data_IF_912987367643
#
_entry.id   IF_912987367643
#
_cell.length_a   1.000
_cell.length_b   1.000
_cell.length_c   1.000
_cell.angle_alpha   90.00
_cell.angle_beta   90.00
_cell.angle_gamma   90.00
#
_symmetry.space_group_name_H-M   'P 1'
#
loop_
_entity.id
_entity.type
_entity.pdbx_description
1 polymer ?
#
# COMPACT_ATOMS: atom_id res chain seq x y z
N UNK A 1 -2.67 -18.61 8.56
CA UNK A 1 -2.48 -18.85 7.77
C UNK A 1 -1.22 -18.35 7.32
N UNK A 2 -0.34 -18.93 6.76
CA UNK A 2 0.61 -18.41 5.82
C UNK A 2 0.56 -17.99 4.63
N UNK A 3 1.45 -16.91 3.95
CA UNK A 3 0.88 -16.65 2.76
C UNK A 3 2.35 -15.73 2.61
N UNK A 4 2.41 -15.45 1.23
CA UNK A 4 3.49 -14.21 0.88
C UNK A 4 2.94 -13.08 0.25
N UNK A 5 3.42 -11.98 0.10
CA UNK A 5 3.40 -10.70 -0.93
C UNK A 5 2.92 -10.77 -2.09
N UNK A 6 3.22 -12.11 -3.14
CA UNK A 6 2.89 -12.47 -3.88
C UNK A 6 0.93 -13.20 -4.25
N UNK A 7 0.82 -13.66 -2.96
CA UNK A 7 -0.15 -14.20 -3.33
C UNK A 7 -1.25 -13.16 -2.71
N UNK A 8 -1.08 -12.23 -1.73
CA UNK A 8 -1.68 -11.35 -1.35
C UNK A 8 -2.50 -10.37 -2.84
N UNK A 9 -1.30 -9.95 -3.55
CA UNK A 9 -1.60 -9.42 -4.16
C UNK A 9 -1.95 -9.86 -5.66
N UNK A 10 -1.68 -11.46 -6.02
CA UNK A 10 -2.44 -11.92 -7.08
C UNK A 10 -4.10 -11.92 -7.13
N UNK A 11 -4.64 -12.20 -5.80
CA UNK A 11 -5.75 -13.03 -6.24
C UNK A 11 -6.95 -12.00 -5.94
N UNK A 12 -7.26 -11.08 -4.47
CA UNK A 12 -8.19 -10.41 -4.19
C UNK A 12 -7.47 -9.01 -4.02
N UNK A 13 -8.90 -7.86 -3.75
CA UNK A 13 -9.04 -6.48 -3.85
C UNK A 13 -8.53 -6.21 -2.12
N UNK A 14 -8.81 -5.72 -1.51
CA UNK A 14 -8.14 -4.70 -0.48
C UNK A 14 -8.64 -3.40 0.07
N UNK A 15 -9.32 -2.97 0.82
CA UNK A 15 -9.83 -1.68 1.04
C UNK A 15 -8.91 -1.11 2.64
N UNK A 16 -8.77 0.15 2.45
CA UNK A 16 -8.66 0.43 4.08
C UNK A 16 -9.82 1.29 4.34
N UNK A 17 -10.64 0.74 5.13
CA UNK A 17 -11.92 1.18 5.70
C UNK A 17 -11.78 2.60 6.83
N UNK A 18 -12.92 3.51 6.75
CA UNK A 18 -12.95 4.60 6.82
C UNK A 18 -12.74 4.77 8.68
N UNK A 19 -13.19 3.99 9.57
CA UNK A 19 -12.82 3.60 10.61
C UNK A 19 -10.84 3.76 11.38
N UNK A 20 -10.09 3.13 10.03
CA UNK A 20 -9.14 3.20 10.22
C UNK A 20 -7.82 4.57 9.99
N UNK A 21 -7.13 4.74 10.90
CA UNK A 21 -6.11 5.78 11.20
C UNK A 21 -5.73 6.05 10.01
N UNK A 22 -5.84 7.42 9.43
CA UNK A 22 -4.67 7.77 8.57
C UNK A 22 -2.94 7.43 8.17
N UNK A 23 -2.96 7.41 6.94
CA UNK A 23 -1.73 7.19 7.13
C UNK A 23 -0.25 8.07 7.78
N UNK A 24 0.35 7.36 8.54
CA UNK A 24 1.58 8.33 9.63
C UNK A 24 2.75 7.42 9.50
N UNK A 25 3.25 6.46 8.85
CA UNK A 25 4.51 6.43 8.57
C UNK A 25 5.57 7.24 8.46
N UNK A 26 6.80 7.28 8.99
CA UNK A 26 7.53 7.81 9.13
C UNK A 26 9.05 7.40 8.97
N UNK A 27 10.18 8.23 8.59
CA UNK A 27 11.27 7.66 8.35
C UNK A 27 11.63 6.25 8.94
N UNK A 28 11.36 6.11 10.05
CA UNK A 28 11.60 4.97 10.98
C UNK A 28 11.01 3.70 10.61
N UNK A 29 9.91 4.15 10.50
CA UNK A 29 9.07 2.61 10.22
C UNK A 29 9.29 2.10 8.44
N UNK A 30 9.83 3.46 7.52
CA UNK A 30 10.30 3.02 6.34
C UNK A 30 11.45 2.47 6.62
N UNK A 31 12.56 3.13 7.76
CA UNK A 31 13.89 1.78 7.33
C UNK A 31 13.88 0.48 8.38
N UNK A 32 12.56 0.75 8.99
CA UNK A 32 12.31 -0.95 9.57
C UNK A 32 11.66 -1.65 8.78
N UNK A 33 10.94 -1.19 8.17
CA UNK A 33 10.21 -1.90 6.74
C UNK A 33 11.66 -2.38 5.60
N UNK A 34 12.48 -1.53 5.23
CA UNK A 34 13.29 -1.45 4.24
C UNK A 34 14.61 -3.07 5.13
N UNK A 35 14.75 -2.56 6.22
CA UNK A 35 15.64 -3.58 6.59
C UNK A 35 14.83 -5.17 6.82
N UNK A 36 13.67 -5.23 6.92
CA UNK A 36 13.11 -6.73 7.07
C UNK A 36 12.96 -7.12 5.41
N UNK A 37 12.35 -6.31 4.55
CA UNK A 37 12.73 -6.39 3.12
C UNK A 37 14.08 -7.03 2.62
N UNK A 38 15.48 -6.37 2.87
CA UNK A 38 16.62 -6.85 2.26
C UNK A 38 17.03 -8.22 3.04
N UNK A 39 16.36 -8.46 4.15
CA UNK A 39 16.76 -9.53 5.05
C UNK A 39 15.50 -10.58 4.36
N UNK A 40 14.36 -10.30 4.16
CA UNK A 40 13.77 -11.24 3.51
C UNK A 40 14.37 -11.58 1.65
N UNK A 41 14.70 -11.09 1.08
CA UNK A 41 15.54 -11.63 0.02
C UNK A 41 17.08 -12.17 0.46
N UNK A 42 17.61 -12.15 1.28
CA UNK A 42 18.78 -12.96 1.64
C UNK A 42 18.37 -14.52 2.18
N UNK A 43 16.91 -14.18 2.78
CA UNK A 43 16.51 -15.34 3.13
C UNK A 43 16.11 -16.53 1.98
N UNK A 44 15.84 -15.69 1.24
CA UNK A 44 14.95 -16.23 0.05
C UNK A 44 15.93 -16.75 -0.79
N UNK A 45 17.20 -16.27 -0.99
CA UNK A 45 18.29 -16.93 -1.77
C UNK A 45 18.63 -18.49 -0.60
N UNK A 46 18.25 -18.23 0.28
CA UNK A 46 18.94 -19.85 0.67
C UNK A 46 17.73 -21.02 0.96
N UNK A 47 16.02 -20.37 0.35
CA UNK A 47 15.55 -20.87 0.40
C UNK A 47 14.62 -20.79 1.31
N UNK A 48 14.73 -19.79 2.12
CA UNK A 48 14.01 -20.15 3.62
C UNK A 48 13.24 -19.01 3.47
N UNK A 49 11.73 -18.71 4.07
CA UNK A 49 10.79 -17.49 3.87
C UNK A 49 11.16 -16.78 5.28
N UNK A 50 10.84 -15.11 5.32
CA UNK A 50 11.04 -14.58 6.12
C UNK A 50 9.66 -13.94 6.59
N UNK A 51 9.51 -13.44 7.86
CA UNK A 51 8.49 -13.09 8.22
C UNK A 51 8.16 -11.47 8.77
N UNK A 52 7.57 -10.91 7.77
CA UNK A 52 7.60 -9.49 7.73
C UNK A 52 6.52 -8.08 8.47
N UNK A 53 5.82 -9.29 8.66
CA UNK A 53 4.24 -9.03 9.94
C UNK A 53 3.01 -9.55 9.59
N UNK A 54 2.13 -9.51 10.71
CA UNK A 54 0.79 -9.86 10.52
C UNK A 54 -0.46 -9.14 9.76
N UNK A 55 -0.82 -9.33 8.96
CA UNK A 55 -1.86 -8.57 8.18
C UNK A 55 -3.40 -9.24 8.81
N UNK A 56 -4.45 -8.29 9.46
CA UNK A 56 -5.63 -8.77 9.58
C UNK A 56 -6.56 -8.18 8.75
N UNK A 57 -7.33 -9.05 8.21
CA UNK A 57 -8.45 -8.92 7.00
C UNK A 57 -9.67 -9.31 7.72
N UNK A 58 -11.09 -8.76 7.57
CA UNK A 58 -12.13 -9.47 7.08
C UNK A 58 -13.24 -8.81 5.69
N UNK A 59 -13.76 -9.52 5.30
CA UNK A 59 -14.78 -9.85 4.34
C UNK A 59 -15.62 -8.36 4.58
N UNK A 60 -15.31 -7.25 3.58
CA UNK A 60 -15.62 -6.07 3.14
C UNK A 60 -17.32 -6.05 3.05
N UNK A 61 -18.21 -5.58 3.86
CA UNK A 61 -19.46 -5.30 4.16
C UNK A 61 -20.53 -5.40 2.79
N UNK A 62 -19.70 -3.91 2.04
CA UNK A 62 -20.68 -3.15 1.04
C UNK A 62 -20.18 -4.14 -0.69
N UNK A 63 -18.75 -4.08 -0.33
CA UNK A 63 -17.92 -5.55 -1.42
C UNK A 63 -17.66 -6.25 -1.49
N UNK A 64 -18.68 -7.37 -1.41
CA UNK A 64 -18.29 -8.94 -1.29
C UNK A 64 -16.81 -9.37 -2.31
N UNK A 65 -15.83 -8.65 -3.36
CA UNK A 65 -14.82 -8.42 -3.69
C UNK A 65 -13.44 -8.28 -3.16
N UNK A 66 -13.92 -7.17 -1.96
CA UNK A 66 -12.71 -6.99 -1.33
C UNK A 66 -12.54 -7.69 0.50
N UNK A 67 -11.70 -6.90 0.49
CA UNK A 67 -11.27 -7.36 2.42
C UNK A 67 -10.81 -5.79 2.90
N UNK A 68 -11.54 -5.68 3.80
CA UNK A 68 -11.19 -4.45 4.90
C UNK A 68 -9.67 -4.84 5.33
N UNK A 69 -8.67 -4.20 5.72
CA UNK A 69 -7.60 -4.51 6.23
C UNK A 69 -7.91 -3.67 7.57
N UNK A 70 -7.50 -4.29 8.99
CA UNK A 70 -8.19 -4.15 10.26
C UNK A 70 -6.72 -3.87 10.90
N UNK A 71 -5.60 -4.55 10.71
CA UNK A 71 -4.31 -4.64 11.06
C UNK A 71 -3.16 -4.91 9.23
N UNK A 72 -1.83 -4.20 9.85
CA UNK A 72 -0.80 -3.56 8.71
C UNK A 72 -1.02 -2.72 7.99
N UNK A 73 -2.20 -2.23 7.82
CA UNK A 73 -2.83 -1.06 7.25
C UNK A 73 -1.59 -0.39 6.53
N UNK A 74 -0.87 0.28 7.01
CA UNK A 74 0.32 0.99 6.78
C UNK A 74 1.69 0.39 6.13
N UNK A 75 1.80 -0.89 6.67
CA UNK A 75 2.92 -1.53 6.21
C UNK A 75 2.46 -1.82 4.59
N UNK A 76 0.93 -2.29 4.42
CA UNK A 76 0.64 -3.27 3.09
C UNK A 76 0.57 -1.67 1.96
N UNK A 77 0.19 -0.51 2.57
CA UNK A 77 0.06 0.81 1.80
C UNK A 77 1.59 0.79 1.23
N UNK A 78 2.15 1.16 2.13
CA UNK A 78 3.56 0.93 1.88
C UNK A 78 4.33 0.42 0.25
N UNK A 79 3.94 -1.30 0.58
CA UNK A 79 4.39 -2.05 0.02
C UNK A 79 4.13 -1.77 -1.35
N UNK A 80 2.28 -1.51 -1.35
CA UNK A 80 2.13 -1.77 -2.79
C UNK A 80 2.53 -0.14 -3.49
N UNK A 81 2.55 0.94 -2.40
CA UNK A 81 3.33 2.10 -3.26
C UNK A 81 5.00 1.98 -3.92
N UNK A 82 5.51 1.45 -3.15
CA UNK A 82 6.77 0.45 -3.00
C UNK A 82 6.86 -0.19 -4.68
N UNK A 83 6.22 -1.47 -4.72
CA UNK A 83 5.72 -2.17 -5.97
C UNK A 83 5.16 -1.74 -7.10
N UNK A 84 4.41 -0.04 -7.04
CA UNK A 84 3.80 0.50 -8.19
C UNK A 84 5.41 1.38 -8.76
N UNK A 85 6.03 1.63 -7.90
CA UNK A 85 7.49 2.68 -8.20
C UNK A 85 8.41 1.64 -8.67
N UNK A 86 8.50 0.59 -8.40
CA UNK A 86 9.61 -0.04 -9.47
C UNK A 86 8.99 -0.97 -10.30
N UNK A 87 7.41 -1.48 -10.42
CA UNK A 87 7.28 -1.30 -11.66
C UNK A 87 7.11 -0.85 -12.94
N UNK A 88 7.13 0.49 -12.54
CA UNK A 88 7.63 2.00 -13.43
C UNK A 88 9.34 1.79 -13.86
N UNK A 89 10.14 1.37 -12.85
CA UNK A 89 11.43 1.21 -13.66
C UNK A 89 12.03 0.21 -14.46
N UNK A 90 10.99 -1.14 -14.51
CA UNK A 90 11.40 -2.03 -15.25
C UNK A 90 10.78 -1.75 -16.60
N UNK A 91 11.64 -3.04 -17.52
CA UNK A 91 10.77 -2.86 -19.04
C UNK A 91 9.31 -3.20 -19.56
N UNK A 92 9.26 -2.53 -20.50
CA UNK A 92 7.81 -3.01 -20.80
C UNK A 92 6.59 -4.38 -20.31
N UNK A 93 7.79 -5.61 -20.49
CA UNK A 93 6.96 -6.68 -20.41
C UNK A 93 6.79 -7.52 -18.98
N UNK A 94 7.98 -6.87 -17.95
CA UNK A 94 8.08 -6.83 -16.71
C UNK A 94 7.11 -5.84 -16.33
N UNK A 95 6.91 -4.65 -16.38
CA UNK A 95 6.40 -3.78 -15.60
C UNK A 95 4.90 -4.34 -16.41
N UNK A 96 4.15 -4.82 -16.92
CA UNK A 96 2.65 -5.36 -17.54
C UNK A 96 2.55 -6.58 -16.59
N UNK A 97 3.72 -7.09 -16.54
CA UNK A 97 3.38 -8.08 -15.51
C UNK A 97 3.26 -8.08 -14.02
N UNK A 98 4.06 -6.72 -13.88
CA UNK A 98 3.84 -6.47 -12.51
C UNK A 98 2.42 -5.82 -11.91
N UNK A 99 2.32 -5.28 -13.07
CA UNK A 99 1.48 -4.35 -12.83
C UNK A 99 -0.61 -5.00 -12.40
N UNK A 100 0.06 -6.75 -12.94
CA UNK A 100 -1.45 -7.56 -12.70
C UNK A 100 -1.02 -7.87 -10.82
N UNK A 101 -0.61 -7.11 -10.30
CA UNK A 101 -0.24 -7.27 -8.92
C UNK A 101 -1.17 -6.02 -8.38
N UNK A 102 -1.47 -4.98 -9.21
CA UNK A 102 -1.71 -3.92 -8.54
C UNK A 102 -2.89 -3.16 -8.96
N UNK A 103 -3.54 -3.87 -10.48
CA UNK A 103 -4.42 -3.54 -10.86
C UNK A 103 -4.96 -4.39 -11.02
N UNK A 104 -6.74 -5.01 -11.05
CA UNK A 104 -7.18 -5.56 -11.62
C UNK A 104 -8.49 -4.94 -12.45
N UNK A 105 -8.85 -4.83 -13.76
CA UNK A 105 -9.44 -4.78 -15.08
C UNK A 105 -10.11 -3.54 -15.67
N UNK A 106 -8.62 -2.58 -15.32
CA UNK A 106 -7.90 -0.96 -15.10
C UNK A 106 -8.43 -0.13 -13.57
N UNK A 107 -9.14 -1.13 -12.69
CA UNK A 107 -8.88 -0.65 -11.17
C UNK A 107 -7.61 -0.81 -9.92
N UNK A 108 -7.46 -0.20 -9.19
CA UNK A 108 -6.48 -0.24 -8.32
C UNK A 108 -6.89 -1.46 -7.31
N UNK A 109 -6.32 -2.32 -7.25
CA UNK A 109 -6.17 -3.73 -6.24
C UNK A 109 -6.16 -3.10 -4.85
N UNK A 110 -5.78 -1.77 -4.46
CA UNK A 110 -5.72 -1.29 -2.89
C UNK A 110 -6.38 -0.28 -3.01
N UNK A 111 -7.99 0.17 -2.31
CA UNK A 111 -8.77 0.66 -2.29
C UNK A 111 -8.61 2.00 -1.26
N UNK A 112 -8.44 3.02 -0.98
CA UNK A 112 -8.33 3.99 0.25
C UNK A 112 -9.35 4.42 0.54
N UNK A 113 -9.46 4.85 1.88
CA UNK A 113 -10.77 5.92 2.46
C UNK A 113 -11.37 6.35 0.69
N UNK A 114 -12.67 6.98 1.12
CA UNK A 114 -12.87 7.60 0.20
C UNK A 114 -12.04 8.78 0.07
N UNK A 115 -12.32 9.98 1.13
CA UNK A 115 -11.45 11.35 0.88
C UNK A 115 -9.87 11.62 0.88
N UNK A 116 -9.60 9.80 0.58
CA UNK A 116 -7.82 9.95 0.33
C UNK A 116 -7.41 9.35 -1.02
N UNK A 117 -9.20 9.12 -1.64
CA UNK A 117 -8.23 8.28 -3.02
C UNK A 117 -7.81 9.28 -3.98
N UNK A 118 -8.35 10.60 -4.45
CA UNK A 118 -7.84 11.25 -5.13
C UNK A 118 -6.72 11.51 -4.99
N UNK A 119 -6.09 11.76 -3.72
CA UNK A 119 -4.70 12.29 -3.25
C UNK A 119 -3.70 11.10 -3.51
N UNK A 120 -4.18 9.83 -3.32
CA UNK A 120 -3.33 7.75 -3.78
C UNK A 120 -3.19 8.26 -4.87
N UNK A 121 -4.15 8.15 -6.23
CA UNK A 121 -3.76 8.39 -7.26
C UNK A 121 -3.33 9.27 -7.81
N UNK A 122 -3.03 10.54 -7.68
CA UNK A 122 -2.37 11.53 -7.90
C UNK A 122 -1.29 11.31 -7.28
N UNK A 123 -1.01 10.93 -5.78
CA UNK A 123 0.62 10.14 -5.68
C UNK A 123 1.11 9.68 -6.44
N UNK A 124 0.60 8.24 -6.60
CA UNK A 124 0.55 7.00 -7.78
C UNK A 124 1.44 7.54 -9.05
N UNK A 125 1.14 8.45 -9.93
CA UNK A 125 0.64 9.09 -10.68
C UNK A 125 2.10 9.87 -10.89
N UNK A 126 2.06 10.86 -9.90
CA UNK A 126 3.09 11.43 -9.99
C UNK A 126 4.56 10.78 -9.89
N UNK A 127 4.71 9.61 -8.95
CA UNK A 127 5.28 8.83 -9.21
C UNK A 127 6.11 8.05 -10.23
N UNK A 128 5.25 7.77 -11.17
CA UNK A 128 5.38 7.40 -12.73
C UNK A 128 6.08 8.72 -13.48
N UNK A 129 5.78 9.62 -13.19
CA UNK A 129 6.43 10.73 -14.17
C UNK A 129 7.92 11.60 -13.37
N UNK A 130 8.23 10.93 -12.44
CA UNK A 130 9.31 11.37 -11.51
C UNK A 130 9.38 12.60 -10.89
N UNK A 131 8.16 12.86 -10.76
CA UNK A 131 7.91 14.44 -10.39
C UNK A 131 7.44 14.77 -8.95
N UNK A 132 8.12 13.58 -8.49
CA UNK A 132 7.84 13.98 -6.32
C UNK A 132 8.07 14.98 -5.78
N UNK A 133 9.47 15.72 -6.22
CA UNK A 133 10.22 16.90 -5.89
C UNK A 133 9.31 17.82 -5.83
N UNK A 134 7.94 18.36 -6.37
CA UNK A 134 7.34 19.69 -6.25
C UNK A 134 6.39 20.02 -5.72
N UNK A 135 5.63 19.00 -5.10
CA UNK A 135 4.44 18.90 -4.35
C UNK A 135 4.67 18.63 -2.93
N UNK A 136 5.15 20.10 -2.29
CA UNK A 136 4.47 20.02 -0.91
C UNK A 136 3.34 19.39 -0.91
N UNK A 137 3.07 18.46 -0.34
CA UNK A 137 1.86 17.74 0.50
C UNK A 137 1.14 18.84 1.62
N UNK A 138 0.38 19.91 1.16
CA UNK A 138 -0.71 20.42 1.99
C UNK A 138 -1.87 19.08 2.83
N UNK A 139 -1.70 18.87 3.32
CA UNK A 139 -2.59 17.95 4.72
C UNK A 139 -3.39 19.22 4.56
N UNK A 140 -5.00 18.37 4.73
CA UNK A 140 -6.18 19.53 5.27
C UNK A 140 -6.03 19.83 6.33
N UNK A 141 -5.99 20.81 6.54
CA UNK A 141 -6.11 21.09 8.04
C UNK A 141 -7.26 20.53 8.83
N UNK A 142 -6.29 20.02 10.00
CA UNK A 142 -7.55 19.31 10.96
C UNK A 142 -8.32 20.98 11.59
N UNK A 143 -9.44 21.10 11.18
CA UNK A 143 -10.26 22.04 12.01
C UNK A 143 -10.17 21.68 13.65
N UNK A 144 -9.17 21.97 14.31
CA UNK A 144 -9.94 21.88 15.52
C UNK A 144 -11.07 22.25 16.18
N UNK A 145 -12.06 21.91 16.14
CA UNK A 145 -13.54 22.35 17.22
C UNK A 145 -13.06 22.02 18.70
N UNK A 146 -12.18 23.68 19.28
CA UNK A 146 -12.74 23.53 20.76
C UNK A 146 -13.92 23.71 21.05
N UNK A 147 -14.62 22.05 21.56
CA UNK A 147 -16.00 22.56 22.57
C UNK A 147 -15.97 23.36 23.73
N UNK A 148 -15.95 24.50 24.56
CA UNK A 148 -16.12 24.67 25.89
C UNK A 148 -17.16 24.09 26.14
N UNK A 149 -17.07 23.71 27.64
CA UNK A 149 -18.20 23.92 28.61
C UNK A 149 -17.87 25.40 29.28
#
# INVERSE_FOLDING_TARGET
>A
MKTTIKEIFQEEGYSIPNYQRDYAWKDKNFRDLWENLEEAIEYSKKGQGHFIGTMVVTKNEDNKKLYDIIDGQQRTTTIFMLLHVLANKQNEEDKQETRKYLYQKGELKLEVAPQNQSFFKALLEAAEKENISQKKMQTPKASKISLKL
#
